data_IF_660722996004
#
_entry.id   IF_660722996004
#
_cell.length_a   1.000
_cell.length_b   1.000
_cell.length_c   1.000
_cell.angle_alpha   90.00
_cell.angle_beta   90.00
_cell.angle_gamma   90.00
#
_symmetry.space_group_name_H-M   'P 1'
#
loop_
_entity.id
_entity.type
_entity.pdbx_description
1 polymer ?
#
# COMPACT_ATOMS: atom_id res chain seq x y z
N UNK A 1 30.28 -6.94 46.47
CA UNK A 1 28.57 -7.12 46.16
C UNK A 1 28.50 -6.23 45.54
N UNK A 2 28.82 -4.62 46.04
CA UNK A 2 28.16 -3.25 45.63
C UNK A 2 28.33 -3.03 44.16
N UNK A 3 29.41 -3.74 43.87
CA UNK A 3 29.77 -3.36 42.33
C UNK A 3 28.97 -4.13 41.02
N UNK A 4 28.53 -5.33 41.81
CA UNK A 4 28.13 -5.87 40.42
C UNK A 4 26.49 -5.70 40.55
N UNK A 5 25.96 -5.09 41.84
CA UNK A 5 24.69 -4.71 41.76
C UNK A 5 24.63 -3.63 40.70
N UNK A 6 25.59 -2.39 40.56
CA UNK A 6 25.11 -1.14 40.53
C UNK A 6 25.51 -1.71 38.42
N UNK A 7 26.22 -2.92 37.83
CA UNK A 7 26.75 -3.23 36.62
C UNK A 7 25.31 -3.44 36.17
N UNK A 8 24.55 -4.94 37.25
CA UNK A 8 23.25 -5.07 37.00
C UNK A 8 22.44 -3.86 36.63
N UNK A 9 22.07 -2.95 37.93
CA UNK A 9 21.08 -1.62 37.07
C UNK A 9 21.12 -1.13 35.67
N UNK A 10 23.00 -1.02 35.66
CA UNK A 10 23.20 0.24 34.83
C UNK A 10 22.36 -0.58 33.05
N UNK A 11 22.97 -1.98 32.88
CA UNK A 11 22.54 -3.14 32.06
C UNK A 11 20.67 -2.66 31.61
N UNK A 12 20.53 -2.97 33.03
CA UNK A 12 18.56 -3.17 33.19
C UNK A 12 17.89 -1.52 32.61
N UNK A 13 18.99 -0.80 33.19
CA UNK A 13 18.30 0.26 32.84
C UNK A 13 18.56 1.12 31.86
N UNK A 14 19.74 0.86 31.25
CA UNK A 14 20.00 0.88 29.85
C UNK A 14 18.94 0.73 28.36
N UNK A 15 18.72 -0.80 28.99
CA UNK A 15 17.85 -1.11 27.62
C UNK A 15 16.32 -1.22 28.08
N UNK A 16 16.21 -0.89 29.22
CA UNK A 16 14.72 -0.26 29.85
C UNK A 16 14.76 0.95 29.07
N UNK A 17 15.45 1.87 28.96
CA UNK A 17 15.53 3.28 28.38
C UNK A 17 16.20 3.26 26.90
N UNK A 18 16.83 2.28 26.15
CA UNK A 18 16.50 2.07 24.81
C UNK A 18 15.54 1.79 24.16
N UNK A 19 14.94 0.73 24.96
CA UNK A 19 13.25 -0.03 24.61
C UNK A 19 12.04 1.21 24.93
N UNK A 20 11.95 2.02 25.94
CA UNK A 20 11.39 3.22 25.79
C UNK A 20 11.68 4.50 25.08
N UNK A 21 12.91 4.91 24.97
CA UNK A 21 12.93 5.61 23.72
C UNK A 21 12.56 5.25 22.36
N UNK A 22 13.02 3.94 21.89
CA UNK A 22 12.63 3.36 21.06
C UNK A 22 10.98 3.00 20.85
N UNK A 23 9.92 3.05 21.39
CA UNK A 23 8.62 2.96 21.25
C UNK A 23 8.06 4.27 21.70
N UNK A 24 8.56 5.04 22.46
CA UNK A 24 7.84 6.48 23.22
C UNK A 24 8.64 7.43 22.70
N UNK A 25 9.36 8.03 21.61
CA UNK A 25 10.31 9.26 21.56
C UNK A 25 9.34 9.87 20.77
N UNK A 26 8.68 11.41 21.15
CA UNK A 26 7.84 12.31 20.71
C UNK A 26 7.72 12.82 19.72
N UNK A 27 9.06 12.69 18.70
CA UNK A 27 9.54 12.35 17.32
C UNK A 27 8.61 11.56 16.76
N UNK A 28 8.25 10.30 16.81
CA UNK A 28 7.87 9.24 16.09
C UNK A 28 8.88 8.05 16.06
N UNK A 29 8.92 7.39 17.18
CA UNK A 29 10.03 6.28 17.39
C UNK A 29 9.85 5.41 15.73
N UNK A 30 10.98 4.85 15.72
CA UNK A 30 10.97 3.55 14.27
C UNK A 30 9.99 2.95 14.47
N UNK A 31 9.61 2.38 15.18
CA UNK A 31 8.06 1.49 14.87
C UNK A 31 6.91 2.07 14.68
N UNK A 32 7.27 3.10 15.50
CA UNK A 32 5.54 4.15 14.75
C UNK A 32 5.88 4.30 12.90
N UNK A 33 6.55 4.75 12.60
CA UNK A 33 7.15 4.97 11.49
C UNK A 33 7.33 3.46 10.35
N UNK A 34 7.75 2.50 10.87
CA UNK A 34 7.28 0.94 10.79
C UNK A 34 6.28 0.54 9.92
N UNK A 35 5.22 1.27 11.72
CA UNK A 35 3.86 0.79 11.23
C UNK A 35 3.20 1.14 10.53
N UNK A 36 3.33 2.72 10.41
CA UNK A 36 2.85 3.73 9.16
C UNK A 36 3.33 3.58 7.74
N UNK A 37 4.33 2.86 7.58
CA UNK A 37 4.80 2.63 6.29
C UNK A 37 4.74 0.82 5.61
N UNK A 38 4.23 0.67 6.69
CA UNK A 38 3.19 -1.22 6.31
C UNK A 38 2.28 -1.02 6.29
N UNK A 39 0.85 0.42 7.06
CA UNK A 39 0.02 -0.26 6.56
C UNK A 39 0.03 0.99 5.20
N UNK A 40 0.70 2.02 4.97
CA UNK A 40 0.64 2.46 3.81
C UNK A 40 0.91 1.73 2.60
N UNK A 41 2.04 0.88 2.77
CA UNK A 41 2.16 -0.54 1.99
C UNK A 41 1.30 -1.50 1.66
N UNK A 42 0.37 -1.38 2.35
CA UNK A 42 -0.74 -2.46 2.87
C UNK A 42 -2.13 -1.75 1.98
N UNK A 43 -2.24 -0.30 2.31
CA UNK A 43 -3.27 0.34 1.35
C UNK A 43 -3.04 1.19 -0.13
N UNK A 44 -1.72 0.63 -0.48
CA UNK A 44 -1.19 0.94 -1.84
C UNK A 44 -1.39 -0.34 -2.52
N UNK A 45 -1.47 -1.28 -2.25
CA UNK A 45 -1.60 -3.02 -2.53
C UNK A 45 -2.96 -2.80 -3.24
N UNK A 46 -3.76 -2.39 -2.33
CA UNK A 46 -6.19 -2.50 -2.29
C UNK A 46 -5.97 -1.48 -3.40
N UNK A 47 -4.60 -0.45 -4.14
CA UNK A 47 -5.12 0.76 -5.30
C UNK A 47 -4.51 -0.22 -6.49
N UNK A 48 -3.49 -1.09 -6.46
CA UNK A 48 -3.02 -1.80 -7.72
C UNK A 48 -2.99 -3.16 -7.92
N UNK A 49 -4.48 -2.74 -8.98
CA UNK A 49 -5.13 -4.43 -9.14
C UNK A 49 -4.28 -4.91 -10.14
N UNK A 50 -3.91 -6.42 -9.77
CA UNK A 50 -3.37 -7.07 -11.00
C UNK A 50 -4.26 -7.74 -12.14
N UNK A 51 -3.69 -8.32 -13.04
CA UNK A 51 -4.59 -8.83 -13.86
C UNK A 51 -5.32 -10.54 -13.69
N UNK A 52 -7.03 -9.93 -13.69
CA UNK A 52 -7.81 -11.22 -12.66
C UNK A 52 -8.33 -10.67 -11.44
N UNK A 53 -8.13 -9.26 -11.14
CA UNK A 53 -8.39 -8.91 -9.75
C UNK A 53 -10.02 -8.46 -10.42
N UNK A 54 -10.66 -8.34 -9.31
CA UNK A 54 -12.15 -7.66 -9.46
C UNK A 54 -12.12 -6.15 -8.63
N UNK A 55 -12.24 -5.11 -8.74
CA UNK A 55 -12.20 -4.09 -8.88
C UNK A 55 -13.93 -3.09 -8.56
N UNK A 56 -13.61 -2.38 -7.50
CA UNK A 56 -14.58 -0.93 -7.36
C UNK A 56 -13.86 0.15 -8.01
N UNK A 57 -14.20 1.09 -8.92
CA UNK A 57 -13.91 2.03 -9.64
C UNK A 57 -14.81 3.45 -8.82
N UNK A 58 -14.35 3.90 -8.16
CA UNK A 58 -15.46 4.91 -6.90
C UNK A 58 -15.35 6.15 -8.06
N UNK A 59 -14.54 6.30 -8.77
CA UNK A 59 -14.96 7.22 -9.68
C UNK A 59 -14.34 7.07 -11.56
N UNK A 60 -14.85 6.97 -12.22
CA UNK A 60 -14.30 6.90 -13.87
C UNK A 60 -13.76 7.53 -14.42
N UNK A 61 -13.65 8.48 -13.49
CA UNK A 61 -13.13 10.31 -14.58
C UNK A 61 -12.00 11.04 -13.64
N UNK A 62 -12.03 10.54 -12.16
CA UNK A 62 -10.76 11.14 -10.84
C UNK A 62 -9.90 10.19 -10.66
N UNK A 63 -9.38 10.95 -10.00
CA UNK A 63 -8.58 9.98 -8.80
C UNK A 63 -9.85 9.76 -8.21
N UNK A 64 -10.00 8.19 -8.16
CA UNK A 64 -8.89 7.35 -7.38
C UNK A 64 -8.50 6.17 -8.75
N UNK A 65 -7.60 5.39 -7.99
CA UNK A 65 -6.98 4.45 -8.05
C UNK A 65 -8.27 3.29 -7.75
N UNK A 66 -8.43 2.20 -8.25
CA UNK A 66 -9.50 1.15 -8.47
C UNK A 66 -8.98 0.19 -7.41
N UNK A 67 -10.20 0.37 -6.59
CA UNK A 67 -9.87 -1.08 -5.16
C UNK A 67 -9.94 -2.23 -5.44
N UNK A 68 -9.16 -2.75 -4.97
CA UNK A 68 -9.43 -4.61 -5.16
C UNK A 68 -10.28 -4.42 -4.76
N UNK A 69 -11.31 -5.97 -4.52
CA UNK A 69 -12.05 -6.35 -3.83
C UNK A 69 -13.11 -7.69 -4.60
N UNK A 70 -13.06 -8.82 -3.70
CA UNK A 70 -13.30 -9.89 -3.22
C UNK A 70 -14.37 -9.81 -4.74
N UNK A 71 -14.14 -10.83 -5.92
CA UNK A 71 -14.67 -11.02 -7.20
C UNK A 71 -16.62 -11.71 -6.21
N UNK A 72 -16.77 -12.15 -5.48
CA UNK A 72 -18.15 -12.46 -4.99
C UNK A 72 -18.45 -11.64 -4.68
N UNK A 73 -18.13 -9.95 -4.11
CA UNK A 73 -18.46 -9.32 -3.40
C UNK A 73 -19.66 -8.39 -4.35
N UNK A 74 -20.53 -7.83 -3.54
CA UNK A 74 -21.32 -6.88 -4.49
C UNK A 74 -20.77 -5.54 -4.92
N UNK A 75 -19.96 -5.46 -4.45
CA UNK A 75 -19.31 -4.45 -4.32
C UNK A 75 -17.86 -4.68 -5.95
N UNK A 76 -17.76 -5.87 -6.47
CA UNK A 76 -17.65 -6.27 -7.93
C UNK A 76 -17.87 -5.76 -8.50
N UNK A 77 -17.36 -4.43 -9.24
CA UNK A 77 -17.99 -3.81 -10.49
C UNK A 77 -17.15 -4.17 -11.82
N UNK A 78 -15.87 -4.36 -11.89
CA UNK A 78 -14.86 -4.42 -13.06
C UNK A 78 -13.95 -5.67 -12.54
N UNK A 79 -13.66 -6.24 -13.52
CA UNK A 79 -12.59 -7.04 -13.61
C UNK A 79 -11.13 -7.09 -14.16
N UNK A 80 -9.98 -6.58 -13.70
CA UNK A 80 -9.04 -6.12 -14.69
C UNK A 80 -8.48 -7.24 -15.55
N UNK A 81 -8.70 -6.80 -16.41
CA UNK A 81 -8.44 -7.66 -17.40
C UNK A 81 -7.31 -7.41 -18.86
N UNK A 82 -6.29 -6.34 -18.44
CA UNK A 82 -4.86 -6.12 -18.77
C UNK A 82 -4.40 -5.09 -18.56
N UNK A 83 -3.22 -4.79 -18.75
CA UNK A 83 -2.11 -3.91 -18.11
C UNK A 83 -1.19 -3.47 -19.70
N UNK A 84 -1.79 -2.72 -20.25
CA UNK A 84 -0.97 -1.81 -20.95
C UNK A 84 0.49 -0.96 -21.10
N UNK A 85 1.74 -1.69 -21.34
CA UNK A 85 2.56 -0.63 -20.75
C UNK A 85 3.03 0.41 -21.71
N UNK A 86 3.28 1.71 -21.63
CA UNK A 86 3.35 2.81 -22.16
C UNK A 86 2.72 3.91 -21.76
N UNK A 87 3.24 5.30 -22.26
CA UNK A 87 2.28 6.21 -22.33
C UNK A 87 1.54 6.22 -23.49
N UNK A 88 0.41 6.96 -23.24
CA UNK A 88 -1.05 7.03 -23.58
C UNK A 88 -1.51 5.83 -24.79
N UNK A 89 -1.40 4.29 -23.93
CA UNK A 89 -2.12 3.01 -24.49
C UNK A 89 -3.43 3.50 -24.19
N UNK A 90 -3.85 3.19 -25.44
CA UNK A 90 -5.27 2.94 -25.28
C UNK A 90 -6.36 0.93 -25.31
N UNK A 91 -7.23 1.39 -24.24
CA UNK A 91 -7.74 -0.41 -23.91
C UNK A 91 -8.27 -0.66 -25.56
N UNK A 92 -7.85 -1.47 -26.20
CA UNK A 92 -8.82 -2.34 -27.04
C UNK A 92 -10.52 -2.40 -26.91
N UNK A 93 -11.33 -2.48 -27.55
CA UNK A 93 -12.49 -2.15 -27.67
C UNK A 93 -13.44 -3.42 -27.18
N UNK A 94 -12.60 -4.38 -26.62
CA UNK A 94 -12.96 -5.46 -25.89
C UNK A 94 -13.07 -5.48 -24.33
N UNK A 95 -12.89 -4.29 -23.85
CA UNK A 95 -12.83 -3.49 -22.62
C UNK A 95 -13.76 -2.73 -22.52
N UNK A 96 -14.24 -2.44 -21.68
CA UNK A 96 -15.34 -1.63 -21.02
C UNK A 96 -15.04 -0.09 -20.59
N UNK A 97 -13.57 -0.34 -20.02
CA UNK A 97 -12.95 0.94 -19.56
C UNK A 97 -11.78 0.91 -19.22
N UNK A 98 -11.11 1.81 -19.23
CA UNK A 98 -9.02 2.09 -18.82
C UNK A 98 -9.07 3.44 -18.37
N UNK A 99 -7.84 2.99 -17.21
CA UNK A 99 -7.31 4.11 -16.53
C UNK A 99 -5.95 3.96 -17.00
N UNK A 100 -5.10 5.23 -16.88
CA UNK A 100 -4.04 5.60 -17.40
C UNK A 100 -3.29 6.06 -16.07
N UNK A 101 -2.50 5.30 -15.87
CA UNK A 101 -1.44 5.77 -14.80
C UNK A 101 -0.28 6.38 -15.37
N UNK A 102 0.35 7.32 -14.86
CA UNK A 102 1.29 8.50 -15.02
C UNK A 102 2.21 8.42 -14.04
N UNK A 103 3.69 7.77 -13.85
CA UNK A 103 4.15 8.02 -12.47
C UNK A 103 5.42 8.53 -12.77
N UNK A 104 5.41 9.77 -12.51
CA UNK A 104 6.58 10.73 -12.76
C UNK A 104 8.22 10.07 -12.31
N UNK A 105 7.95 9.14 -11.62
CA UNK A 105 8.85 8.73 -10.90
C UNK A 105 9.11 6.73 -11.47
N UNK A 106 8.50 6.46 -12.17
CA UNK A 106 7.91 5.23 -12.23
C UNK A 106 7.93 4.76 -13.85
N UNK A 107 7.02 3.53 -14.38
CA UNK A 107 6.61 3.52 -15.36
C UNK A 107 5.21 3.43 -15.71
N UNK A 108 4.78 4.36 -16.92
CA UNK A 108 3.49 4.59 -17.36
C UNK A 108 2.86 3.52 -17.86
N UNK A 109 1.64 3.18 -17.57
CA UNK A 109 0.41 2.18 -18.15
C UNK A 109 -0.69 2.25 -18.23
N UNK A 110 -1.46 1.93 -18.66
CA UNK A 110 -2.82 1.78 -18.65
C UNK A 110 -3.55 0.34 -18.40
N UNK A 111 -4.11 0.59 -17.30
CA UNK A 111 -4.94 -0.65 -17.04
C UNK A 111 -6.52 -1.15 -17.60
N UNK A 112 -6.58 -2.00 -18.04
CA UNK A 112 -8.29 -2.14 -18.69
C UNK A 112 -9.32 -3.17 -18.04
N UNK A 113 -9.92 -2.17 -17.90
CA UNK A 113 -11.08 -3.79 -17.21
C UNK A 113 -12.64 -4.30 -18.10
N UNK A 114 -12.73 -4.89 -17.63
CA UNK A 114 -14.21 -5.54 -18.20
C UNK A 114 -15.20 -5.44 -16.49
N UNK A 115 -16.71 -5.11 -17.22
CA UNK A 115 -17.54 -5.25 -16.15
C UNK A 115 -17.90 -7.13 -15.96
N UNK A 116 -18.01 -7.40 -14.82
CA UNK A 116 -18.38 -8.14 -14.07
C UNK A 116 -20.08 -8.58 -14.34
#
# INVERSE_FOLDING_TARGET
MVKAAVVVIAIFGGLGYYVWDYNTSPTGGKAKAEASASAAAEEDKTHDPEIGDCVKVADPQGEPLPTVVDCGSPEAEYKTGALLPGQDQECSAKYDYGIQYRNSRGFDYTLCFTKV
#
